data_IF_656625304093
#
_entry.id   IF_656625304093
#
_cell.length_a   1.000
_cell.length_b   1.000
_cell.length_c   1.000
_cell.angle_alpha   90.00
_cell.angle_beta   90.00
_cell.angle_gamma   90.00
#
_symmetry.space_group_name_H-M   'P 1'
#
loop_
_entity.id
_entity.type
_entity.pdbx_description
1 polymer ?
#
# COMPACT_ATOMS: atom_id res chain seq x y z
N UNK A 1 -13.75 10.12 2.42
CA UNK A 1 -12.06 9.41 2.61
C UNK A 1 -12.01 9.11 3.97
N UNK A 2 -11.26 7.75 4.31
CA UNK A 2 -11.07 7.26 5.26
C UNK A 2 -10.01 6.82 5.58
N UNK A 3 -9.23 6.83 6.56
CA UNK A 3 -8.07 6.87 6.86
C UNK A 3 -7.60 5.64 7.94
N UNK A 4 -6.65 4.97 7.91
CA UNK A 4 -6.13 3.67 8.75
C UNK A 4 -4.71 4.32 8.89
N UNK A 5 -4.34 4.04 10.37
CA UNK A 5 -3.02 4.01 10.62
C UNK A 5 -2.19 2.61 11.48
N UNK A 6 -1.51 2.14 10.84
CA UNK A 6 -1.15 1.33 11.72
C UNK A 6 0.65 1.06 12.02
N UNK A 7 0.80 1.51 13.21
CA UNK A 7 2.18 2.08 13.78
C UNK A 7 2.47 0.45 14.25
N UNK A 8 3.76 -0.15 13.60
CA UNK A 8 4.14 -1.40 14.12
C UNK A 8 5.57 -1.24 14.28
N UNK A 9 6.26 -1.95 15.31
CA UNK A 9 7.89 -2.68 14.76
C UNK A 9 7.93 -4.17 13.67
N UNK A 10 8.83 -4.54 14.05
CA UNK A 10 9.97 -5.62 13.56
C UNK A 10 8.86 -6.51 13.96
N UNK A 11 7.96 -7.66 13.48
CA UNK A 11 6.63 -8.39 14.14
C UNK A 11 5.34 -8.47 14.38
N UNK A 12 5.24 -6.86 14.23
CA UNK A 12 3.53 -6.44 14.13
C UNK A 12 2.61 -6.79 12.93
N UNK A 13 1.89 -7.34 13.40
CA UNK A 13 0.54 -7.78 11.86
C UNK A 13 -0.09 -6.97 11.41
N UNK A 14 0.12 -5.77 11.80
CA UNK A 14 -0.23 -4.65 10.97
C UNK A 14 0.50 -3.87 10.35
N UNK A 15 1.96 -4.11 10.59
CA UNK A 15 2.93 -3.68 9.56
C UNK A 15 3.24 -4.38 8.30
N UNK A 16 2.69 -3.72 7.66
CA UNK A 16 3.85 -4.16 6.15
C UNK A 16 4.98 -5.07 6.08
N UNK A 17 4.61 -6.30 5.52
CA UNK A 17 4.09 -6.58 4.12
C UNK A 17 2.95 -7.56 4.56
N UNK A 18 2.29 -7.45 6.35
CA UNK A 18 1.54 -8.37 6.96
C UNK A 18 0.43 -7.93 6.83
N UNK A 19 -0.82 -8.50 6.50
CA UNK A 19 -2.20 -8.00 5.68
C UNK A 19 -3.41 -7.80 6.98
N UNK A 20 -2.87 -7.96 8.57
CA UNK A 20 -3.24 -7.16 9.37
C UNK A 20 -4.33 -6.02 9.42
N UNK A 21 -3.48 -5.12 8.77
CA UNK A 21 -4.44 -3.89 8.56
C UNK A 21 -5.39 -3.90 7.83
N UNK A 22 -5.44 -4.25 7.12
CA UNK A 22 -6.36 -5.10 5.74
C UNK A 22 -7.59 -5.38 6.31
N UNK A 23 -7.29 -6.53 7.00
CA UNK A 23 -8.24 -7.75 7.78
C UNK A 23 -9.11 -6.86 9.08
N UNK A 24 -8.02 -5.80 9.52
CA UNK A 24 -9.03 -5.49 10.77
C UNK A 24 -9.74 -4.17 9.50
N UNK A 25 -9.61 -3.47 8.59
CA UNK A 25 -9.99 -2.23 8.07
C UNK A 25 -11.79 -3.10 7.45
N UNK A 26 -11.54 -4.45 6.87
CA UNK A 26 -12.53 -5.00 6.17
C UNK A 26 -13.49 -5.63 7.15
N UNK A 27 -12.88 -6.20 7.92
CA UNK A 27 -13.99 -6.79 9.44
C UNK A 27 -14.72 -5.69 10.21
N UNK A 28 -14.00 -4.96 10.51
CA UNK A 28 -14.28 -3.81 11.57
C UNK A 28 -15.02 -2.39 11.52
N UNK A 29 -14.17 -1.83 9.60
CA UNK A 29 -14.10 -0.33 9.79
C UNK A 29 -14.97 -0.24 8.09
N UNK A 30 -15.40 -1.12 7.48
CA UNK A 30 -16.01 -0.87 6.52
C UNK A 30 -17.49 -0.60 6.32
N UNK A 31 -17.67 -0.57 7.26
CA UNK A 31 -19.46 -0.23 8.09
C UNK A 31 -20.53 -1.47 7.84
N UNK A 32 -19.33 -2.96 7.61
CA UNK A 32 -20.08 -4.08 6.92
C UNK A 32 -20.16 -4.67 5.50
N UNK A 33 -20.02 -3.32 4.90
CA UNK A 33 -19.81 -3.43 3.07
C UNK A 33 -18.46 -4.32 2.77
N UNK A 34 -19.36 -5.35 2.09
CA UNK A 34 -17.98 -6.59 1.46
C UNK A 34 -17.48 -5.76 0.79
N UNK A 35 -16.37 -6.07 0.32
CA UNK A 35 -14.65 -5.46 -0.52
C UNK A 35 -15.11 -6.00 -1.84
N UNK A 36 -15.68 -5.26 -2.80
CA UNK A 36 -15.57 -5.56 -4.11
C UNK A 36 -13.44 -5.74 -4.43
N UNK A 37 -13.30 -7.32 -4.27
CA UNK A 37 -12.19 -7.71 -4.87
C UNK A 37 -11.52 -7.23 -6.31
N UNK A 38 -12.53 -7.35 -6.96
CA UNK A 38 -12.01 -7.38 -8.50
C UNK A 38 -12.07 -5.62 -8.81
N UNK A 39 -12.57 -5.02 -8.00
CA UNK A 39 -12.61 -3.65 -8.00
C UNK A 39 -11.42 -2.59 -7.01
N UNK A 40 -10.71 -3.68 -6.26
CA UNK A 40 -10.04 -3.39 -5.74
C UNK A 40 -8.53 -3.10 -5.75
N UNK A 41 -7.58 -2.44 -5.54
CA UNK A 41 -6.22 -2.32 -5.74
C UNK A 41 -5.61 -1.91 -4.74
N UNK A 42 -4.31 -1.85 -4.85
CA UNK A 42 -3.17 -1.17 -3.66
C UNK A 42 -2.10 -0.41 -4.51
N UNK A 43 -1.87 1.06 -4.08
CA UNK A 43 -0.47 1.35 -5.06
C UNK A 43 0.32 1.96 -3.72
N UNK A 44 1.69 1.85 -4.10
CA UNK A 44 2.98 1.79 -3.33
C UNK A 44 3.77 2.24 -4.10
N UNK A 45 5.10 2.54 -3.17
CA UNK A 45 6.54 2.80 -3.74
C UNK A 45 7.58 1.72 -3.49
N UNK A 46 7.14 1.14 -2.43
CA UNK A 46 8.10 -0.42 -1.71
C UNK A 46 8.31 -1.87 -3.00
N UNK A 47 8.17 -1.49 -3.88
CA UNK A 47 7.70 -2.25 -5.23
C UNK A 47 8.88 -3.68 -4.65
N UNK A 48 10.22 -3.16 -4.25
CA UNK A 48 11.25 -4.28 -4.44
C UNK A 48 12.35 -3.26 -5.69
N UNK A 49 11.94 -2.91 -6.07
CA UNK A 49 12.70 -2.50 -6.89
C UNK A 49 14.21 -1.50 -6.65
N UNK A 50 15.22 -1.92 -7.65
CA UNK A 50 16.98 -1.76 -6.96
C UNK A 50 16.48 -0.50 -6.07
N UNK A 51 16.45 0.90 -6.31
CA UNK A 51 16.07 1.99 -5.89
C UNK A 51 15.04 2.08 -4.61
N UNK A 52 14.23 1.03 -4.61
CA UNK A 52 13.35 1.19 -3.66
C UNK A 52 13.67 1.12 -1.76
N UNK A 53 13.06 1.11 -1.27
CA UNK A 53 13.68 1.52 -0.13
C UNK A 53 13.33 -0.38 0.85
N UNK A 54 12.28 -1.13 0.22
CA UNK A 54 11.98 -2.48 0.47
C UNK A 54 10.93 -2.24 -0.46
N UNK A 55 10.17 -3.92 -0.28
CA UNK A 55 9.29 -4.76 -1.36
C UNK A 55 7.98 -4.80 -0.17
N UNK A 56 7.81 -3.84 0.85
CA UNK A 56 6.83 -4.01 2.03
C UNK A 56 5.25 -4.09 1.24
N UNK A 57 5.32 -2.72 -0.03
CA UNK A 57 3.79 -2.76 -0.39
C UNK A 57 3.49 -3.76 -1.41
N UNK A 58 4.37 -4.09 -2.12
CA UNK A 58 3.79 -5.28 -3.20
C UNK A 58 3.77 -6.78 -2.43
N UNK A 59 4.60 -6.67 -1.56
CA UNK A 59 4.43 -8.46 -0.47
C UNK A 59 2.92 -8.32 -0.14
N UNK A 60 2.59 -7.10 0.35
CA UNK A 60 1.57 -6.63 1.23
C UNK A 60 0.23 -7.00 0.34
N UNK A 61 0.31 -6.32 -0.99
CA UNK A 61 -0.85 -6.77 -1.99
C UNK A 61 -1.02 -8.01 -2.25
N UNK A 62 0.05 -8.74 -2.56
CA UNK A 62 -0.30 -10.08 -2.48
C UNK A 62 -0.78 -10.85 -2.04
N UNK A 63 -0.09 -10.43 -0.66
CA UNK A 63 -0.40 -11.14 1.01
C UNK A 63 -2.62 -11.28 1.20
N UNK A 64 -2.79 -10.38 0.34
CA UNK A 64 -4.10 -9.58 0.63
C UNK A 64 -4.67 -10.34 -0.79
N UNK A 65 -4.10 -10.32 -1.91
CA UNK A 65 -4.54 -10.64 -3.00
C UNK A 65 -5.71 -9.56 -4.26
N UNK A 66 -4.60 -8.41 -3.67
CA UNK A 66 -5.13 -7.19 -4.82
C UNK A 66 -4.02 -6.85 -5.40
N UNK A 67 -4.56 -6.19 -6.97
CA UNK A 67 -4.14 -5.99 -7.43
C UNK A 67 -2.93 -4.58 -6.90
N UNK A 68 -1.57 -4.83 -7.77
CA UNK A 68 -0.50 -3.40 -7.59
C UNK A 68 -0.53 -2.24 -8.51
N UNK A 69 -0.30 -1.57 -7.81
CA UNK A 69 0.03 -0.36 -9.07
C UNK A 69 1.45 0.32 -8.74
N UNK A 70 2.44 0.77 -9.08
CA UNK A 70 3.44 2.07 -8.84
C UNK A 70 2.40 3.12 -8.94
N UNK A 71 2.63 3.90 -7.89
CA UNK A 71 2.49 5.59 -7.59
C UNK A 71 2.85 6.37 -9.37
N UNK A 72 3.90 6.11 -10.27
CA UNK A 72 3.94 6.77 -11.21
C UNK A 72 3.10 5.81 -12.18
N UNK A 73 2.50 4.47 -12.60
CA UNK A 73 2.04 4.28 -13.43
C UNK A 73 -0.10 4.38 -13.53
N UNK A 74 -0.38 4.51 -11.90
CA UNK A 74 -1.67 5.07 -11.35
C UNK A 74 -1.97 6.42 -11.50
N UNK A 75 -1.12 7.21 -10.93
CA UNK A 75 -1.16 8.56 -11.05
C UNK A 75 -0.30 9.61 -11.93
N UNK A 76 0.79 9.31 -12.30
CA UNK A 76 1.53 9.93 -13.09
C UNK A 76 2.86 9.82 -12.74
N UNK A 77 3.55 10.81 -14.06
CA UNK A 77 4.91 10.95 -13.52
C UNK A 77 4.83 11.54 -12.06
N UNK A 78 6.05 11.62 -11.25
CA UNK A 78 6.47 12.43 -10.25
C UNK A 78 7.09 13.68 -10.83
N UNK A 79 6.48 14.62 -10.68
CA UNK A 79 7.07 15.95 -10.94
C UNK A 79 7.91 16.09 -9.89
N UNK A 80 9.28 16.23 -9.85
CA UNK A 80 10.37 16.47 -8.70
C UNK A 80 10.43 17.87 -9.11
N UNK A 81 9.71 18.61 -7.93
CA UNK A 81 10.09 20.19 -7.51
C UNK A 81 11.51 20.28 -7.37
N UNK A 82 12.08 20.61 -7.89
CA UNK A 82 13.32 21.82 -7.94
C UNK A 82 14.43 21.22 -7.41
N UNK A 83 15.45 20.52 -8.19
CA UNK A 83 16.74 20.60 -7.78
C UNK A 83 17.47 21.41 -8.66
N UNK A 84 17.47 22.54 -8.19
CA UNK A 84 18.31 23.89 -8.41
C UNK A 84 19.41 23.38 -8.99
N UNK A 85 19.62 23.67 -10.00
CA UNK A 85 20.40 23.06 -11.36
C UNK A 85 21.70 24.31 -10.63
N UNK A 86 22.99 23.45 -10.83
CA UNK A 86 24.40 24.54 -10.27
C UNK A 86 24.61 25.27 -8.98
#
# INVERSE_FOLDING_TARGET
MQVFIACGYSEDPYRKPRPGMWQIMEKYFNSGISVDMDQSFYVGDAAGRPDDHSDADIKFAEAIGLKFHLPEDYFGPIEKQGQASQ
#
